data_IF_061428058589
#
_entry.id   IF_061428058589
#
_cell.length_a   1.000
_cell.length_b   1.000
_cell.length_c   1.000
_cell.angle_alpha   90.00
_cell.angle_beta   90.00
_cell.angle_gamma   90.00
#
_symmetry.space_group_name_H-M   'P 1'
#
loop_
_entity.id
_entity.type
_entity.pdbx_description
1 polymer ?
#
# COMPACT_ATOMS: atom_id res chain seq x y z
N UNK A 1 -38.22 11.46 -52.63
CA UNK A 1 -36.21 11.97 -52.12
C UNK A 1 -36.60 11.53 -50.62
N UNK A 2 -37.85 10.46 -49.54
CA UNK A 2 -37.63 9.75 -48.57
C UNK A 2 -36.57 8.21 -48.65
N UNK A 3 -36.71 7.63 -49.75
CA UNK A 3 -35.95 6.39 -50.52
C UNK A 3 -34.61 6.52 -50.00
N UNK A 4 -33.98 7.28 -50.86
CA UNK A 4 -32.74 7.78 -50.60
C UNK A 4 -31.74 8.01 -48.92
N UNK A 5 -32.96 8.95 -48.26
CA UNK A 5 -32.66 9.18 -46.95
C UNK A 5 -32.26 7.59 -46.08
N UNK A 6 -33.74 6.95 -46.43
CA UNK A 6 -33.42 5.61 -45.12
C UNK A 6 -32.32 4.86 -45.63
N UNK A 7 -32.16 4.86 -47.23
CA UNK A 7 -31.00 4.00 -47.59
C UNK A 7 -29.71 4.63 -46.73
N UNK A 8 -29.21 5.88 -46.96
CA UNK A 8 -28.20 6.75 -46.42
C UNK A 8 -28.13 6.37 -44.82
N UNK A 9 -29.19 6.42 -44.38
CA UNK A 9 -29.21 6.13 -42.69
C UNK A 9 -28.57 4.44 -42.51
N UNK A 10 -29.34 3.63 -43.25
CA UNK A 10 -28.79 2.52 -42.96
C UNK A 10 -27.43 1.81 -42.95
N UNK A 11 -26.95 2.85 -44.22
CA UNK A 11 -25.31 2.76 -44.73
C UNK A 11 -24.47 2.97 -43.67
N UNK A 12 -25.42 4.22 -42.99
CA UNK A 12 -24.47 4.79 -41.62
C UNK A 12 -24.46 4.01 -40.29
N UNK A 13 -25.89 3.15 -40.47
CA UNK A 13 -25.47 2.62 -39.24
C UNK A 13 -24.63 1.06 -39.28
N UNK A 14 -24.78 0.87 -40.54
CA UNK A 14 -23.92 -0.24 -40.95
C UNK A 14 -22.32 -0.13 -40.17
N UNK A 15 -21.81 1.23 -41.12
CA UNK A 15 -20.74 1.14 -41.06
C UNK A 15 -20.04 2.11 -39.88
N UNK A 16 -20.76 2.20 -38.86
CA UNK A 16 -21.05 2.76 -37.69
C UNK A 16 -20.40 1.01 -36.74
N UNK A 17 -20.95 -0.13 -37.22
CA UNK A 17 -21.18 -1.19 -36.93
C UNK A 17 -19.86 -1.88 -37.47
N UNK A 18 -19.61 -1.52 -37.86
CA UNK A 18 -17.96 -2.46 -39.10
C UNK A 18 -17.07 -1.54 -38.46
N UNK A 19 -17.15 -0.18 -38.28
CA UNK A 19 -15.95 1.19 -37.89
C UNK A 19 -15.82 0.95 -36.31
N UNK A 20 -17.18 -0.16 -35.55
CA UNK A 20 -17.04 0.00 -34.16
C UNK A 20 -15.78 -0.53 -33.67
N UNK A 21 -14.37 -0.29 -33.45
CA UNK A 21 -13.27 -0.83 -32.90
C UNK A 21 -13.97 -1.52 -31.51
N UNK A 22 -13.65 -2.77 -31.27
CA UNK A 22 -14.04 -3.37 -30.03
C UNK A 22 -12.73 -2.33 -29.34
N UNK A 23 -13.68 -1.87 -28.18
CA UNK A 23 -12.83 -1.20 -26.90
C UNK A 23 -12.19 -2.37 -26.37
N UNK A 24 -10.86 -2.54 -26.69
CA UNK A 24 -9.57 -3.10 -25.93
C UNK A 24 -9.77 -2.59 -24.42
N UNK A 25 -10.58 -3.50 -23.62
CA UNK A 25 -10.26 -2.79 -22.24
C UNK A 25 -8.96 -2.42 -21.84
N UNK A 26 -8.26 -1.40 -21.72
CA UNK A 26 -6.68 -0.95 -21.40
C UNK A 26 -6.45 -1.92 -20.03
N UNK A 27 -5.74 -2.72 -19.82
CA UNK A 27 -5.03 -3.33 -18.89
C UNK A 27 -4.21 -2.23 -18.46
N UNK A 28 -4.09 -1.59 -17.43
CA UNK A 28 -3.33 -0.81 -17.22
C UNK A 28 -1.81 -1.45 -16.95
N UNK A 29 -1.20 -1.45 -17.81
CA UNK A 29 0.03 -2.29 -17.87
C UNK A 29 0.88 -1.46 -16.81
N UNK A 30 0.62 -0.97 -15.44
CA UNK A 30 1.55 -0.56 -14.38
C UNK A 30 2.67 -2.02 -14.39
N UNK A 31 3.56 -1.69 -14.67
CA UNK A 31 4.55 -3.22 -14.04
C UNK A 31 4.69 -3.13 -12.17
N UNK A 32 4.30 -2.20 -11.78
CA UNK A 32 4.24 -1.65 -10.16
C UNK A 32 2.38 -2.91 -9.48
N UNK A 33 2.10 -3.24 -10.96
CA UNK A 33 0.89 -4.23 -10.33
C UNK A 33 0.36 -5.22 -10.62
N UNK A 34 0.00 -6.18 -9.71
CA UNK A 34 -0.41 -7.88 -10.30
C UNK A 34 -1.90 -7.67 -10.36
N UNK A 35 -2.26 -8.47 -11.51
CA UNK A 35 -3.39 -9.13 -11.48
C UNK A 35 -3.64 -10.36 -10.52
N UNK A 36 -4.99 -10.78 -9.49
CA UNK A 36 -4.45 -11.50 -8.84
C UNK A 36 -6.33 -12.14 -9.07
N UNK A 37 -6.62 -13.16 -8.93
CA UNK A 37 -7.93 -14.07 -8.94
C UNK A 37 -8.22 -14.79 -7.54
N UNK A 38 -9.34 -14.97 -6.73
CA UNK A 38 -9.44 -15.52 -5.85
C UNK A 38 -8.96 -14.69 -4.36
N UNK A 39 -9.83 -14.43 -3.99
CA UNK A 39 -9.83 -13.42 -2.70
C UNK A 39 -8.98 -14.33 -1.35
N UNK A 40 -8.61 -13.81 -0.26
CA UNK A 40 -7.64 -14.79 0.97
C UNK A 40 -9.01 -15.21 1.93
N UNK A 41 -9.95 -15.35 1.59
CA UNK A 41 -11.22 -16.29 2.58
C UNK A 41 -11.60 -16.63 1.20
N UNK A 42 -12.64 -18.11 2.51
CA UNK A 42 -13.59 -18.45 1.87
C UNK A 42 -15.11 -17.75 1.28
N UNK A 43 -15.06 -16.67 1.96
CA UNK A 43 -16.32 -15.96 1.35
C UNK A 43 -16.33 -15.24 0.34
N UNK A 44 -14.70 -14.86 -0.30
CA UNK A 44 -14.71 -14.56 -1.21
C UNK A 44 -14.66 -12.55 -1.36
N UNK A 45 -14.18 -12.06 -0.56
CA UNK A 45 -13.65 -10.63 -0.12
C UNK A 45 -12.26 -10.39 -0.39
N UNK A 46 -12.03 -9.16 -0.93
CA UNK A 46 -10.63 -8.82 -1.43
C UNK A 46 -10.15 -9.11 0.21
N UNK A 47 -8.39 -9.24 -0.16
CA UNK A 47 -7.87 -8.92 0.56
C UNK A 47 -7.53 -7.84 1.11
N UNK A 48 -6.91 -7.30 1.83
CA UNK A 48 -6.03 -6.02 2.36
C UNK A 48 -4.99 -5.77 1.69
N UNK A 49 -4.92 -4.40 1.40
CA UNK A 49 -4.34 -4.04 0.06
C UNK A 49 -4.68 -4.58 -1.83
N UNK A 50 -5.86 -5.26 -1.45
CA UNK A 50 -6.47 -5.09 -3.17
C UNK A 50 -7.28 -4.19 -3.47
N UNK A 51 -7.30 -3.74 -4.71
CA UNK A 51 -8.27 -2.95 -5.09
C UNK A 51 -8.35 -3.02 -6.50
N UNK A 52 -9.70 -2.34 -7.38
CA UNK A 52 -10.24 -2.40 -8.41
C UNK A 52 -10.71 -3.65 -9.07
N UNK A 53 -10.82 -4.15 -8.28
CA UNK A 53 -11.76 -5.69 -8.42
C UNK A 53 -12.74 -5.80 -9.44
N UNK A 54 -12.81 -6.75 -9.81
CA UNK A 54 -13.97 -6.74 -11.31
C UNK A 54 -14.39 -8.26 -11.20
N UNK A 55 -15.72 -8.82 -11.20
CA UNK A 55 -15.93 -9.45 -11.56
C UNK A 55 -15.89 -10.39 -12.52
N UNK A 56 -15.19 -11.41 -13.47
CA UNK A 56 -14.66 -11.90 -14.69
C UNK A 56 -15.73 -13.57 -14.77
N UNK A 57 -16.75 -13.20 -14.00
CA UNK A 57 -17.49 -14.77 -14.31
C UNK A 57 -18.25 -15.04 -13.28
N UNK A 58 -18.96 -15.60 -13.00
CA UNK A 58 -19.88 -16.38 -12.02
C UNK A 58 -19.24 -16.62 -10.45
N UNK A 59 -17.57 -17.25 -11.24
CA UNK A 59 -16.97 -17.64 -9.48
C UNK A 59 -15.76 -17.14 -9.49
N UNK A 60 -15.34 -16.12 -10.71
CA UNK A 60 -13.92 -15.23 -10.40
C UNK A 60 -14.29 -13.85 -10.35
N UNK A 61 -13.26 -13.64 -9.38
CA UNK A 61 -13.31 -12.16 -8.85
C UNK A 61 -11.44 -11.80 -8.89
N UNK A 62 -11.24 -10.77 -10.17
CA UNK A 62 -9.69 -10.36 -10.00
C UNK A 62 -9.58 -9.30 -9.58
N UNK A 63 -8.63 -8.83 -8.67
CA UNK A 63 -7.99 -7.42 -8.48
C UNK A 63 -6.88 -7.36 -8.40
N UNK A 64 -6.41 -5.90 -8.61
CA UNK A 64 -4.88 -5.76 -8.73
C UNK A 64 -4.63 -5.09 -6.63
N UNK A 65 -3.38 -6.09 -7.10
CA UNK A 65 -2.48 -5.66 -5.67
C UNK A 65 -0.93 -5.05 -5.82
N UNK A 66 -0.24 -4.03 -5.29
CA UNK A 66 1.12 -3.55 -5.69
C UNK A 66 1.62 -4.72 -5.59
N UNK A 67 3.25 -4.59 -6.27
CA UNK A 67 4.27 -5.48 -6.44
C UNK A 67 4.87 -5.19 -5.68
N UNK A 68 5.98 -6.04 -4.41
CA UNK A 68 6.92 -5.57 -4.05
C UNK A 68 8.50 -4.84 -5.06
N UNK A 69 8.67 -5.30 -6.09
CA UNK A 69 9.62 -5.09 -6.89
C UNK A 69 9.24 -3.30 -7.28
N UNK A 70 8.13 -2.64 -6.70
CA UNK A 70 7.91 -1.04 -6.46
C UNK A 70 8.29 -0.42 -5.65
N UNK A 71 9.11 -0.10 -5.35
CA UNK A 71 9.44 1.08 -4.21
C UNK A 71 8.35 2.15 -4.12
N UNK A 72 7.46 2.28 -2.84
CA UNK A 72 6.93 3.13 -2.69
C UNK A 72 7.51 4.39 -2.18
N UNK A 73 7.04 5.71 -2.44
CA UNK A 73 8.07 6.58 -1.77
C UNK A 73 8.04 6.35 -0.35
N UNK A 74 9.09 5.70 0.19
CA UNK A 74 8.95 5.78 1.96
C UNK A 74 10.74 7.44 2.21
N UNK A 75 10.44 7.68 3.22
CA UNK A 75 11.57 8.25 3.76
C UNK A 75 11.97 7.42 4.47
N UNK A 76 13.76 7.48 3.65
CA UNK A 76 14.84 6.74 4.49
C UNK A 76 14.93 7.14 6.22
N UNK A 77 14.54 6.27 7.15
CA UNK A 77 15.25 6.92 8.54
C UNK A 77 15.98 6.05 9.23
N UNK A 78 17.17 5.62 8.27
CA UNK A 78 18.22 5.11 8.94
C UNK A 78 19.56 5.68 7.75
N UNK A 79 19.63 6.58 7.29
CA UNK A 79 20.23 7.14 6.32
C UNK A 79 21.66 7.69 7.16
N UNK A 80 22.86 7.94 6.56
CA UNK A 80 24.20 8.60 6.85
C UNK A 80 23.61 9.65 8.12
N UNK A 81 24.12 9.57 9.52
CA UNK A 81 23.72 10.89 10.72
C UNK A 81 25.55 11.36 10.92
N UNK A 82 25.31 12.92 10.70
CA UNK A 82 26.27 13.63 11.50
C UNK A 82 26.33 13.23 13.09
N UNK A 83 25.88 12.52 13.45
CA UNK A 83 25.48 12.36 14.90
C UNK A 83 24.03 12.21 15.73
N UNK A 84 23.93 11.78 16.63
CA UNK A 84 22.70 12.17 17.35
C UNK A 84 22.22 13.51 17.41
N UNK A 85 20.94 13.84 16.81
CA UNK A 85 19.99 13.68 16.62
C UNK A 85 19.34 13.42 15.17
N UNK A 86 20.23 14.24 13.86
CA UNK A 86 20.05 14.27 12.37
C UNK A 86 19.95 13.17 11.29
N UNK A 87 19.86 12.80 10.78
CA UNK A 87 19.67 12.02 9.54
C UNK A 87 19.55 12.84 8.20
N UNK A 88 21.45 12.92 8.18
CA UNK A 88 22.01 13.36 6.74
C UNK A 88 21.16 13.51 4.85
N UNK A 89 20.47 11.81 5.22
CA UNK A 89 20.11 12.01 3.81
C UNK A 89 18.82 12.30 4.12
N UNK A 90 17.92 12.38 4.77
CA UNK A 90 16.67 13.10 4.96
C UNK A 90 16.15 14.06 5.29
N UNK A 91 17.25 15.15 6.17
CA UNK A 91 16.66 16.17 7.03
C UNK A 91 16.26 15.72 8.16
N UNK A 92 15.58 14.62 8.49
CA UNK A 92 14.72 14.26 9.77
C UNK A 92 15.81 14.47 10.83
N UNK A 93 14.99 15.28 11.74
CA UNK A 93 15.65 15.34 13.10
C UNK A 93 14.88 14.65 14.11
N UNK A 94 14.89 13.84 14.89
CA UNK A 94 14.51 12.42 15.81
C UNK A 94 15.13 12.77 17.28
N UNK A 95 14.34 12.28 17.90
CA UNK A 95 14.06 12.30 19.35
C UNK A 95 13.62 11.26 20.44
N UNK A 96 14.86 10.28 20.54
CA UNK A 96 14.27 9.09 21.71
C UNK A 96 14.31 9.40 23.26
N UNK A 97 12.71 8.80 23.17
CA UNK A 97 12.31 9.25 24.93
C UNK A 97 11.97 8.02 25.89
N UNK A 98 12.87 6.95 26.25
CA UNK A 98 12.16 6.40 27.31
C UNK A 98 11.36 6.34 28.35
N UNK A 99 9.96 6.67 28.33
CA UNK A 99 9.10 7.27 29.66
C UNK A 99 8.99 6.30 30.41
N UNK A 100 8.86 4.67 30.06
CA UNK A 100 8.69 3.63 31.14
C UNK A 100 9.49 2.29 31.23
N UNK A 101 10.15 2.04 32.16
CA UNK A 101 10.58 0.75 32.43
C UNK A 101 9.88 -0.48 33.59
N UNK A 102 9.08 -1.44 33.18
CA UNK A 102 9.34 -2.10 33.97
C UNK A 102 9.70 -3.79 34.06
N UNK A 103 10.78 -4.05 34.72
CA UNK A 103 11.04 -5.45 34.29
C UNK A 103 10.61 -6.88 34.93
N UNK A 104 10.25 -7.73 34.02
CA UNK A 104 9.32 -8.65 34.50
C UNK A 104 9.78 -9.69 33.52
N UNK A 105 8.78 -10.65 33.57
CA UNK A 105 9.00 -12.39 32.98
C UNK A 105 8.85 -11.76 32.08
N UNK A 106 9.30 -12.77 30.23
CA UNK A 106 9.33 -12.75 29.11
C UNK A 106 9.39 -10.86 28.61
N UNK A 107 10.06 -10.11 29.54
CA UNK A 107 11.05 -9.00 28.97
C UNK A 107 10.74 -7.27 29.42
N UNK A 108 9.19 -7.81 30.66
CA UNK A 108 8.85 -6.48 31.24
C UNK A 108 8.10 -6.05 30.10
N UNK A 109 7.44 -4.46 30.58
CA UNK A 109 6.91 -3.44 29.89
C UNK A 109 8.06 -2.15 29.12
N UNK A 110 8.09 -2.04 28.00
CA UNK A 110 9.15 -0.59 28.00
C UNK A 110 8.23 0.23 26.74
N UNK A 111 8.15 1.10 27.13
CA UNK A 111 7.39 2.29 26.84
C UNK A 111 8.51 3.65 25.85
N UNK A 112 8.54 2.78 25.04
CA UNK A 112 9.60 4.12 24.14
C UNK A 112 8.44 5.13 23.03
N UNK A 113 9.02 6.60 23.19
CA UNK A 113 8.48 7.10 22.31
C UNK A 113 9.53 8.00 21.30
N UNK A 114 9.18 8.36 20.34
CA UNK A 114 10.52 8.92 18.64
C UNK A 114 9.28 10.36 18.86
N UNK A 115 9.95 11.02 18.45
CA UNK A 115 9.64 12.49 17.57
C UNK A 115 10.42 12.53 16.35
N UNK A 116 9.68 13.09 15.25
CA UNK A 116 10.56 12.98 13.98
C UNK A 116 9.74 14.32 13.46
N UNK A 117 11.05 15.16 12.91
CA UNK A 117 11.03 16.51 12.51
C UNK A 117 10.24 16.19 10.94
N UNK A 118 10.54 14.95 10.46
CA UNK A 118 9.68 15.12 8.84
C UNK A 118 8.46 13.98 8.81
N UNK A 119 7.82 14.56 8.41
CA UNK A 119 6.35 13.61 8.86
C UNK A 119 6.24 13.10 7.18
N UNK A 120 6.56 11.79 6.43
CA UNK A 120 6.15 11.26 5.40
C UNK A 120 5.08 11.98 4.85
N UNK A 121 4.66 12.80 4.12
CA UNK A 121 3.53 12.92 3.28
C UNK A 121 2.47 12.27 2.81
N UNK A 122 2.92 11.33 1.77
CA UNK A 122 2.29 10.56 1.45
C UNK A 122 1.84 9.32 2.24
N UNK A 123 2.25 8.95 3.68
CA UNK A 123 1.57 7.91 4.84
C UNK A 123 0.16 8.61 5.53
N UNK A 124 -0.71 7.13 4.91
CA UNK A 124 -1.94 7.61 5.03
C UNK A 124 -2.34 7.69 7.06
N UNK A 125 -1.11 7.57 7.99
CA UNK A 125 -1.20 7.18 9.25
C UNK A 125 -1.13 8.55 9.81
N UNK A 126 -1.75 8.46 11.20
CA UNK A 126 -2.04 9.96 11.73
C UNK A 126 -0.76 10.56 12.49
N UNK A 127 -0.67 12.17 11.72
CA UNK A 127 0.17 12.30 11.91
C UNK A 127 0.39 12.77 13.81
N UNK A 128 -0.81 12.93 14.34
CA UNK A 128 -1.04 13.02 15.57
C UNK A 128 -1.86 11.95 16.40
N UNK A 129 -0.62 11.36 17.00
CA UNK A 129 -0.32 9.79 18.29
C UNK A 129 -0.70 10.51 19.55
N UNK A 130 -0.88 9.33 20.46
CA UNK A 130 -1.41 9.36 21.86
C UNK A 130 -0.17 10.04 22.66
N UNK A 131 0.93 10.86 21.84
CA UNK A 131 1.86 11.82 22.20
C UNK A 131 1.72 13.02 21.66
N UNK A 132 0.82 13.40 21.19
CA UNK A 132 0.65 14.82 20.30
C UNK A 132 1.50 14.29 19.14
N UNK A 133 1.56 15.93 18.21
CA UNK A 133 2.06 15.43 16.84
C UNK A 133 3.59 15.23 16.66
N UNK A 134 3.50 13.69 15.41
CA UNK A 134 5.59 13.56 15.09
C UNK A 134 5.82 12.46 15.81
N UNK A 135 4.85 12.22 17.33
CA UNK A 135 5.29 11.57 18.38
C UNK A 135 4.90 10.32 17.52
N UNK A 136 5.46 9.23 17.99
CA UNK A 136 5.16 7.96 18.08
C UNK A 136 5.46 6.94 18.99
N UNK A 137 5.24 5.97 19.64
CA UNK A 137 5.21 4.98 20.38
C UNK A 137 5.19 3.31 20.01
N UNK A 138 5.76 2.61 20.86
CA UNK A 138 5.85 0.81 20.73
C UNK A 138 4.62 0.67 21.08
N UNK A 139 3.61 1.30 21.57
CA UNK A 139 2.35 0.83 21.61
C UNK A 139 1.58 1.34 20.56
N UNK A 140 1.51 2.00 19.50
CA UNK A 140 1.12 2.37 18.46
C UNK A 140 1.34 1.86 17.48
N UNK A 141 2.26 0.72 17.43
CA UNK A 141 2.90 -0.18 16.31
C UNK A 141 1.45 -0.62 15.36
N UNK A 142 1.19 -0.63 14.22
CA UNK A 142 -0.06 -1.17 13.40
C UNK A 142 0.63 -1.55 12.20
N UNK A 143 -0.58 -2.29 11.54
CA UNK A 143 -0.95 -3.18 9.92
C UNK A 143 -1.96 -1.68 9.52
N UNK A 144 -1.49 -1.56 8.48
CA UNK A 144 -3.00 -1.15 7.83
C UNK A 144 -2.78 -0.70 6.29
N UNK A 145 -3.46 -0.60 5.38
CA UNK A 145 -3.87 -0.27 4.29
C UNK A 145 -3.69 1.39 3.55
N UNK A 146 -2.61 1.73 3.13
CA UNK A 146 -2.68 3.41 2.76
C UNK A 146 -3.37 3.13 1.13
N UNK A 147 -3.22 4.71 1.03
CA UNK A 147 -3.97 5.39 -0.11
C UNK A 147 -3.07 4.81 -1.45
N UNK A 148 -1.85 4.65 -1.59
CA UNK A 148 -1.57 4.03 -2.46
C UNK A 148 -1.20 2.12 -2.84
N UNK A 149 -2.13 2.17 -1.89
CA UNK A 149 -2.30 0.34 -1.86
C UNK A 149 -1.16 -0.45 -1.23
N UNK A 150 -0.29 -0.27 -0.75
CA UNK A 150 -0.02 -1.33 -0.33
C UNK A 150 -0.10 -1.52 1.35
N UNK A 151 0.34 -2.10 1.61
CA UNK A 151 0.14 -2.56 3.22
C UNK A 151 1.21 -2.48 3.91
N UNK A 152 1.09 -1.43 5.18
CA UNK A 152 2.15 -0.55 5.56
C UNK A 152 2.19 -1.36 7.08
N UNK A 153 3.37 -1.31 7.79
CA UNK A 153 3.31 -0.97 8.98
C UNK A 153 4.15 -0.07 9.66
N UNK A 154 3.14 0.54 10.59
CA UNK A 154 4.32 1.82 11.18
C UNK A 154 4.64 1.45 12.92
N UNK A 155 5.72 1.68 12.70
CA UNK A 155 6.89 0.95 13.96
C UNK A 155 7.04 2.32 14.91
N UNK A 156 6.94 1.34 15.76
CA UNK A 156 7.67 2.38 17.47
C UNK A 156 8.18 3.40 17.17
N UNK A 157 9.59 3.64 16.44
CA UNK A 157 10.56 4.60 15.92
C UNK A 157 10.00 5.28 14.82
N UNK A 158 8.62 5.56 14.20
CA UNK A 158 8.39 5.91 13.36
C UNK A 158 8.61 6.02 11.70
N UNK A 159 9.65 4.77 11.98
CA UNK A 159 9.62 4.42 10.75
C UNK A 159 8.18 3.06 9.55
N UNK A 160 8.38 3.60 8.46
CA UNK A 160 7.06 2.46 7.93
C UNK A 160 8.26 1.51 7.06
N UNK A 161 7.13 0.31 7.09
CA UNK A 161 7.88 -0.98 6.04
C UNK A 161 6.24 -1.01 5.46
N UNK A 162 6.40 -0.78 4.19
CA UNK A 162 5.83 -1.08 2.64
C UNK A 162 5.96 -2.50 2.25
N UNK A 163 4.91 -3.62 2.37
CA UNK A 163 5.02 -4.56 1.93
C UNK A 163 3.80 -5.13 0.47
N UNK A 164 4.67 -5.34 -0.73
CA UNK A 164 3.74 -5.71 -2.32
C UNK A 164 3.90 -7.26 -2.31
N UNK A 165 2.71 -7.52 -2.78
CA UNK A 165 2.78 -9.05 -2.91
C UNK A 165 3.63 -9.66 -3.95
N UNK A 166 4.21 -10.86 -3.78
CA UNK A 166 5.17 -11.18 -4.76
C UNK A 166 4.45 -12.92 -5.39
N UNK A 167 3.52 -12.66 -5.41
CA UNK A 167 2.67 -13.94 -6.21
C UNK A 167 2.36 -15.07 -4.98
N UNK A 168 2.47 -15.10 -3.63
CA UNK A 168 2.21 -15.93 -2.51
C UNK A 168 1.82 -15.45 -1.56
N UNK A 169 2.70 -14.65 -0.95
CA UNK A 169 2.60 -13.85 0.08
C UNK A 169 3.18 -12.04 -0.23
N UNK A 170 3.46 -11.19 1.17
CA UNK A 170 3.56 -10.08 0.85
C UNK A 170 5.15 -10.32 1.66
N UNK A 171 5.56 -9.61 0.45
CA UNK A 171 7.63 -9.50 1.30
C UNK A 171 7.72 -7.71 1.05
N UNK A 172 8.80 -6.73 1.85
CA UNK A 172 8.94 -5.65 1.94
C UNK A 172 9.00 -5.85 0.58
N UNK A 173 8.94 -4.62 0.20
CA UNK A 173 8.60 -3.33 -0.88
C UNK A 173 9.50 -2.34 -0.59
N UNK A 174 9.82 -2.00 1.20
CA UNK A 174 10.72 -0.71 1.41
C UNK A 174 10.42 -1.01 2.83
N UNK A 175 11.53 -0.52 3.76
CA UNK A 175 12.28 0.06 2.71
C UNK A 175 13.58 -1.56 2.19
N UNK A 176 14.40 -0.95 1.24
CA UNK A 176 14.98 -2.45 0.26
C UNK A 176 16.09 -3.03 1.14
N UNK A 177 16.67 -2.57 2.91
CA UNK A 177 17.74 -3.13 3.12
C UNK A 177 16.93 -4.34 4.85
N UNK A 178 15.77 -4.29 4.53
CA UNK A 178 15.05 -5.39 5.23
C UNK A 178 14.20 -6.67 4.72
N UNK A 179 14.29 -7.57 5.50
CA UNK A 179 13.34 -8.75 4.71
C UNK A 179 12.68 -9.08 6.23
N UNK A 180 10.82 -8.98 5.46
CA UNK A 180 10.25 -9.44 6.52
C UNK A 180 9.12 -9.76 5.53
N UNK A 181 8.36 -11.06 5.67
CA UNK A 181 6.95 -11.89 5.26
C UNK A 181 5.72 -11.07 6.16
N UNK A 182 4.81 -10.55 5.47
CA UNK A 182 3.48 -10.36 6.04
C UNK A 182 2.86 -11.57 5.82
N UNK A 183 1.83 -12.08 6.57
CA UNK A 183 1.65 -13.65 5.94
C UNK A 183 -0.04 -13.07 6.63
N UNK A 184 -0.93 -13.83 6.63
CA UNK A 184 -2.28 -13.99 7.57
C UNK A 184 -2.02 -15.47 8.12
N UNK A 185 -2.63 -14.61 10.00
CA UNK A 185 -1.87 -15.78 10.40
C UNK A 185 -3.30 -16.59 10.27
N UNK A 186 -2.95 -18.06 10.66
CA UNK A 186 -4.04 -18.92 11.03
C UNK A 186 -4.70 -18.64 12.12
N UNK A 187 -5.74 -18.87 12.72
CA UNK A 187 -6.41 -19.07 13.69
C UNK A 187 -7.72 -20.21 14.46
#
# INVERSE_FOLDING_TARGET
MLKKTIFLLFVVVALQCALSQNATAQTNNDPCVNWVGNGCNALGMPCPGWFNCQVEGPWLTVCQVKNLYCTPPVPCNHCPSAGNPISLASGNTFIEQADVKLPGLSGGLRLVRMWNSVWPSNEGTFQVGLFGSNWRSTFEERVFVDNDHYIKYARGDGSFWAFGYNGTTYGVAAPANITATLAYGST
#
